data_IF_002675815353
#
_entry.id   IF_002675815353
#
_cell.length_a   1.000
_cell.length_b   1.000
_cell.length_c   1.000
_cell.angle_alpha   90.00
_cell.angle_beta   90.00
_cell.angle_gamma   90.00
#
_symmetry.space_group_name_H-M   'P 1'
#
loop_
_entity.id
_entity.type
_entity.pdbx_description
1 polymer ?
#
# COMPACT_ATOMS: atom_id res chain seq x y z
N UNK A 1 -17.59 4.70 -33.89
CA UNK A 1 -17.70 5.62 -32.13
C UNK A 1 -16.15 5.29 -31.05
N UNK A 2 -15.23 4.32 -31.19
CA UNK A 2 -14.15 4.01 -30.29
C UNK A 2 -12.88 4.96 -30.53
N UNK A 3 -12.72 5.57 -32.28
CA UNK A 3 -12.21 6.48 -32.87
C UNK A 3 -12.17 7.54 -32.14
N UNK A 4 -13.74 8.06 -32.40
CA UNK A 4 -13.81 9.48 -31.65
C UNK A 4 -13.53 9.33 -30.24
N UNK A 5 -13.59 8.66 -29.61
CA UNK A 5 -13.94 8.87 -27.93
C UNK A 5 -11.89 9.01 -27.63
N UNK A 6 -10.89 7.98 -29.07
CA UNK A 6 -9.57 8.30 -28.68
C UNK A 6 -9.15 9.28 -28.79
N UNK A 7 -9.85 10.16 -30.17
CA UNK A 7 -9.15 11.63 -30.20
C UNK A 7 -9.74 12.45 -29.11
N UNK A 8 -11.21 12.23 -28.48
CA UNK A 8 -11.19 13.24 -27.77
C UNK A 8 -10.39 13.06 -26.43
N UNK A 9 -9.78 11.83 -25.97
CA UNK A 9 -9.14 11.24 -24.83
C UNK A 9 -7.61 11.16 -24.90
N UNK A 10 -7.15 12.00 -26.73
CA UNK A 10 -6.11 12.61 -26.32
C UNK A 10 -5.34 13.76 -26.18
N UNK A 11 -4.65 14.09 -25.28
CA UNK A 11 -4.00 14.87 -24.37
C UNK A 11 -4.39 15.25 -23.16
N UNK A 12 -4.83 14.20 -22.65
CA UNK A 12 -5.95 14.38 -21.04
C UNK A 12 -5.55 13.34 -20.57
N UNK A 13 -5.57 13.74 -18.96
CA UNK A 13 -4.38 12.72 -18.49
C UNK A 13 -5.02 10.84 -17.93
N UNK A 14 -6.25 10.81 -18.18
CA UNK A 14 -6.84 9.83 -17.89
C UNK A 14 -6.56 9.40 -16.80
N UNK A 15 -6.65 7.96 -16.63
CA UNK A 15 -6.77 6.89 -15.17
C UNK A 15 -5.66 7.20 -14.41
N UNK A 16 -5.64 7.07 -13.64
CA UNK A 16 -4.65 7.18 -12.58
C UNK A 16 -4.64 6.07 -10.77
N UNK A 17 -3.33 5.48 -10.51
CA UNK A 17 -3.50 4.67 -9.33
C UNK A 17 -4.16 5.61 -7.62
N UNK A 18 -3.87 7.13 -7.70
CA UNK A 18 -5.18 7.73 -6.98
C UNK A 18 -6.01 7.82 -7.26
N UNK A 19 -6.60 8.08 -8.67
CA UNK A 19 -8.20 8.15 -8.82
C UNK A 19 -9.00 6.75 -8.70
N UNK A 20 -8.07 5.72 -9.09
CA UNK A 20 -8.48 4.00 -8.60
C UNK A 20 -9.11 4.11 -7.17
N UNK A 21 -8.60 4.64 -6.94
CA UNK A 21 -8.42 4.59 -4.83
C UNK A 21 -9.36 5.21 -4.32
N UNK A 22 -9.87 6.59 -5.14
CA UNK A 22 -10.61 7.37 -4.94
C UNK A 22 -12.25 6.83 -4.94
N UNK A 23 -12.36 6.12 -6.33
CA UNK A 23 -12.99 5.31 -6.76
C UNK A 23 -13.57 4.61 -5.68
N UNK A 24 -12.68 3.55 -5.49
CA UNK A 24 -12.78 3.07 -4.58
C UNK A 24 -13.54 3.04 -3.37
N UNK A 25 -12.75 4.22 -2.78
CA UNK A 25 -13.45 4.96 -1.38
C UNK A 25 -14.51 5.42 -1.36
N UNK A 26 -14.80 5.99 -2.09
CA UNK A 26 -16.25 7.02 -2.95
C UNK A 26 -17.19 5.42 -2.63
N UNK A 27 -16.76 4.37 -3.45
CA UNK A 27 -18.36 2.98 -3.38
C UNK A 27 -18.10 2.43 -2.20
N UNK A 28 -17.25 2.15 -1.53
CA UNK A 28 -17.23 1.96 0.03
C UNK A 28 -17.85 3.07 1.02
N UNK A 29 -18.15 4.14 0.66
CA UNK A 29 -18.30 5.12 1.49
C UNK A 29 -20.33 5.20 0.95
N UNK A 30 -20.87 4.72 -0.51
CA UNK A 30 -21.63 4.76 -1.10
C UNK A 30 -22.78 3.54 -0.30
N UNK A 31 -21.92 2.42 -0.23
CA UNK A 31 -22.26 1.15 0.87
C UNK A 31 -22.35 1.62 2.36
N UNK A 32 -21.77 2.49 2.85
CA UNK A 32 -21.75 2.81 4.02
C UNK A 32 -23.47 3.55 3.71
N UNK A 33 -23.03 4.56 3.28
CA UNK A 33 -24.66 5.11 3.22
C UNK A 33 -25.75 4.61 3.26
N UNK A 34 -25.60 3.61 2.47
CA UNK A 34 -27.23 2.93 2.14
C UNK A 34 -27.40 1.94 3.64
N UNK A 35 -26.60 1.39 3.58
CA UNK A 35 -26.51 0.37 5.15
C UNK A 35 -26.86 1.47 6.44
N UNK A 36 -26.49 2.09 6.20
CA UNK A 36 -26.74 3.52 7.94
C UNK A 36 -27.94 3.79 7.31
N UNK A 37 -28.24 4.75 6.29
CA UNK A 37 -29.03 5.40 5.81
C UNK A 37 -28.92 7.35 6.39
N UNK A 38 -27.87 7.12 6.48
CA UNK A 38 -26.94 8.68 6.18
C UNK A 38 -27.11 9.47 5.20
N UNK A 39 -27.88 9.94 4.88
CA UNK A 39 -28.05 11.00 3.79
C UNK A 39 -27.48 12.37 3.41
N UNK A 40 -26.41 12.76 4.63
CA UNK A 40 -25.52 13.21 4.23
C UNK A 40 -23.82 13.10 3.70
N UNK A 41 -23.66 11.52 3.91
CA UNK A 41 -22.74 11.02 3.12
C UNK A 41 -23.00 10.87 2.06
N UNK A 42 -23.86 11.03 1.18
CA UNK A 42 -24.32 11.14 -0.57
C UNK A 42 -23.59 11.92 -1.20
N UNK A 43 -23.99 13.45 -0.20
CA UNK A 43 -23.18 14.74 -0.82
C UNK A 43 -21.73 14.13 -0.77
N UNK A 44 -20.88 13.63 -0.21
CA UNK A 44 -19.57 13.42 0.13
C UNK A 44 -18.75 12.48 -0.95
N UNK A 45 -19.84 11.60 -1.26
CA UNK A 45 -19.39 10.17 -2.12
C UNK A 45 -19.59 10.91 -3.56
N UNK A 46 -20.55 11.25 -3.83
CA UNK A 46 -20.95 11.66 -4.78
C UNK A 46 -19.60 12.91 -5.55
N UNK A 47 -19.41 13.90 -4.75
CA UNK A 47 -18.05 14.90 -4.63
C UNK A 47 -17.35 14.16 -4.89
N UNK A 48 -16.98 12.91 -4.21
CA UNK A 48 -15.38 12.33 -4.56
C UNK A 48 -15.28 12.09 -5.86
N UNK A 49 -16.66 11.29 -6.15
CA UNK A 49 -16.65 10.76 -8.05
C UNK A 49 -16.65 12.41 -8.71
N UNK A 50 -16.84 13.27 -8.86
CA UNK A 50 -17.09 13.87 -9.23
C UNK A 50 -15.93 14.73 -9.82
N UNK A 51 -15.11 15.23 -8.46
CA UNK A 51 -13.36 15.48 -8.51
C UNK A 51 -12.62 14.29 -9.15
N UNK A 52 -13.12 13.02 -9.36
CA UNK A 52 -12.55 11.91 -9.88
C UNK A 52 -12.37 12.05 -11.43
N UNK A 53 -13.48 12.34 -12.12
CA UNK A 53 -14.14 12.82 -13.16
C UNK A 53 -13.05 14.24 -13.60
N UNK A 54 -13.48 15.18 -12.61
CA UNK A 54 -12.92 16.12 -13.25
C UNK A 54 -10.92 16.16 -13.47
N UNK A 55 -10.05 15.42 -12.55
CA UNK A 55 -9.11 15.00 -12.75
C UNK A 55 -8.83 14.53 -13.90
N UNK A 56 -9.29 13.57 -14.24
CA UNK A 56 -9.86 12.37 -14.99
C UNK A 56 -9.89 13.49 -16.69
N UNK A 57 -10.39 14.28 -16.72
CA UNK A 57 -10.55 15.42 -17.87
C UNK A 57 -9.76 16.65 -17.42
N UNK A 58 -8.75 16.37 -16.92
CA UNK A 58 -7.83 17.80 -16.96
C UNK A 58 -6.69 17.47 -17.91
N UNK A 59 -6.53 18.89 -18.54
CA UNK A 59 -5.22 18.67 -19.69
C UNK A 59 -4.14 19.04 -19.12
N UNK A 60 -4.11 19.45 -17.85
CA UNK A 60 -2.17 19.22 -16.82
C UNK A 60 -1.61 18.54 -16.42
N UNK A 61 -1.81 17.61 -17.57
CA UNK A 61 -0.79 16.22 -17.71
C UNK A 61 -0.18 16.19 -16.49
N UNK A 62 1.26 17.21 -16.60
CA UNK A 62 2.13 17.14 -15.85
C UNK A 62 2.28 16.93 -14.80
N UNK A 63 1.26 18.37 -14.04
CA UNK A 63 0.44 18.49 -12.28
C UNK A 63 0.37 17.28 -11.77
N UNK A 64 -0.55 16.56 -12.97
CA UNK A 64 -1.52 15.41 -12.62
C UNK A 64 -0.77 14.48 -11.95
N UNK A 65 0.27 14.46 -12.88
CA UNK A 65 1.14 13.05 -12.86
C UNK A 65 2.11 13.52 -11.44
N UNK A 66 2.62 14.81 -10.97
CA UNK A 66 3.68 14.94 -9.95
C UNK A 66 2.34 14.76 -8.80
N UNK A 67 1.27 14.80 -8.54
CA UNK A 67 0.31 14.09 -7.53
C UNK A 67 0.34 13.26 -7.25
N UNK A 68 0.26 12.14 -8.71
CA UNK A 68 0.18 10.89 -8.10
C UNK A 68 1.41 10.21 -8.06
N UNK A 69 2.40 11.07 -8.24
CA UNK A 69 3.87 10.44 -7.65
C UNK A 69 3.78 10.81 -6.30
N UNK A 70 3.77 11.93 -5.69
CA UNK A 70 3.62 12.37 -4.58
C UNK A 70 2.45 11.44 -3.60
N UNK A 71 1.67 10.98 -4.24
CA UNK A 71 0.73 10.34 -3.39
C UNK A 71 1.55 8.63 -3.45
N UNK A 72 1.77 7.57 -4.73
CA UNK A 72 2.40 6.74 -4.54
C UNK A 72 3.83 6.70 -3.92
N UNK A 73 4.78 7.76 -3.49
CA UNK A 73 5.17 7.84 -2.69
C UNK A 73 4.92 7.38 -0.80
N UNK A 74 3.57 8.02 -0.79
CA UNK A 74 3.02 8.01 0.61
C UNK A 74 2.76 6.24 0.95
N UNK A 75 2.08 6.22 -0.47
CA UNK A 75 1.63 4.87 -0.39
C UNK A 75 2.63 3.29 -0.57
N UNK A 76 3.37 3.49 -1.21
CA UNK A 76 4.81 2.50 -1.01
C UNK A 76 5.48 2.44 0.10
N UNK A 77 5.33 3.66 1.08
CA UNK A 77 5.60 3.70 2.49
C UNK A 77 4.87 2.97 3.54
N UNK A 78 3.50 3.58 3.45
CA UNK A 78 2.46 2.85 4.00
C UNK A 78 2.54 0.82 3.64
N UNK A 79 2.67 0.96 2.66
CA UNK A 79 2.15 -0.54 1.86
C UNK A 79 3.48 -1.55 2.71
N UNK A 80 4.87 -0.83 2.39
CA UNK A 80 5.75 -1.48 3.02
C UNK A 80 5.81 -1.89 4.20
N UNK A 81 5.43 -1.22 5.12
CA UNK A 81 5.11 -1.11 6.51
C UNK A 81 4.48 -2.89 6.71
N UNK A 82 3.22 -2.23 6.14
CA UNK A 82 1.98 -3.53 6.36
C UNK A 82 2.79 -4.76 5.85
N UNK A 83 3.10 -4.62 4.44
CA UNK A 83 4.12 -5.20 4.38
C UNK A 83 4.92 -6.10 5.25
N UNK A 84 5.68 -5.64 6.10
CA UNK A 84 6.62 -6.14 7.18
C UNK A 84 5.81 -6.49 8.13
N UNK A 85 4.79 -6.11 8.79
CA UNK A 85 3.77 -6.54 9.45
C UNK A 85 3.30 -8.15 8.95
N UNK A 86 2.80 -7.84 8.34
CA UNK A 86 2.36 -9.27 7.47
C UNK A 86 3.10 -10.51 7.12
N UNK A 87 4.17 -10.03 7.04
CA UNK A 87 5.46 -10.60 6.90
C UNK A 87 5.54 -11.38 8.08
N UNK A 88 5.97 -10.74 9.21
CA UNK A 88 6.20 -11.10 10.48
C UNK A 88 5.20 -12.11 11.06
N UNK A 89 3.74 -11.50 10.65
CA UNK A 89 2.96 -12.52 11.11
C UNK A 89 2.83 -13.98 10.30
N UNK A 90 2.95 -14.11 9.21
CA UNK A 90 3.08 -15.08 8.83
C UNK A 90 4.39 -16.07 8.63
N UNK A 91 5.29 -15.27 9.36
CA UNK A 91 6.87 -16.14 10.01
C UNK A 91 6.29 -16.37 11.20
N UNK A 92 5.41 -15.95 12.07
CA UNK A 92 5.43 -16.35 13.65
C UNK A 92 5.35 -17.60 14.21
N UNK A 93 4.98 -18.83 13.19
CA UNK A 93 4.48 -20.01 13.56
C UNK A 93 5.80 -21.14 12.80
N UNK A 94 6.94 -20.43 12.26
CA UNK A 94 7.91 -20.92 11.79
C UNK A 94 9.13 -20.53 11.89
N UNK A 95 9.65 -19.08 12.50
CA UNK A 95 10.51 -18.51 12.54
C UNK A 95 10.39 -17.39 13.78
N UNK A 96 11.08 -17.33 13.98
CA UNK A 96 12.08 -15.94 15.26
C UNK A 96 12.45 -15.04 14.55
N UNK A 97 12.57 -13.68 14.93
CA UNK A 97 13.23 -12.81 15.00
C UNK A 97 14.49 -12.63 15.64
N UNK A 98 15.39 -12.84 15.34
CA UNK A 98 16.83 -12.39 16.50
C UNK A 98 17.47 -11.43 15.98
N UNK A 99 18.37 -10.63 16.98
CA UNK A 99 19.45 -9.46 16.81
C UNK A 99 20.92 -10.49 17.44
N UNK A 100 21.58 -9.92 16.11
CA UNK A 100 23.06 -10.63 16.73
C UNK A 100 23.41 -9.58 18.17
N UNK A 101 24.10 -9.89 18.94
CA UNK A 101 24.71 -9.40 19.75
C UNK A 101 26.19 -7.94 19.65
N UNK A 102 26.82 -8.76 18.75
CA UNK A 102 27.49 -7.70 17.99
C UNK A 102 27.30 -6.52 17.42
N UNK A 103 26.61 -7.13 15.96
CA UNK A 103 26.10 -6.36 14.68
C UNK A 103 25.05 -5.73 15.06
N UNK A 104 24.13 -6.39 15.56
CA UNK A 104 22.75 -5.71 15.79
C UNK A 104 21.73 -6.55 15.15
N UNK A 105 22.63 -7.06 13.93
CA UNK A 105 21.44 -7.00 12.54
C UNK A 105 20.14 -8.00 12.81
N UNK A 106 18.86 -8.14 12.56
CA UNK A 106 18.12 -8.68 12.16
C UNK A 106 18.30 -10.03 11.71
N UNK A 107 17.80 -11.42 12.09
CA UNK A 107 18.11 -12.19 11.26
C UNK A 107 16.99 -13.33 11.76
N UNK A 108 16.43 -14.43 10.53
CA UNK A 108 15.17 -15.05 10.74
C UNK A 108 15.86 -16.66 11.29
N UNK A 109 15.48 -17.04 12.50
CA UNK A 109 16.01 -18.32 12.74
C UNK A 109 14.77 -19.70 12.75
N UNK A 110 14.93 -20.68 12.61
CA UNK A 110 13.75 -21.22 12.75
C UNK A 110 13.39 -21.64 14.33
N UNK A 111 11.81 -21.56 14.31
CA UNK A 111 11.30 -21.96 15.76
C UNK A 111 11.03 -23.38 16.40
N UNK A 112 11.00 -23.41 17.69
CA UNK A 112 10.89 -24.81 18.16
C UNK A 112 11.94 -26.03 17.94
N UNK A 113 13.29 -25.31 17.87
CA UNK A 113 14.72 -26.53 17.85
C UNK A 113 15.47 -26.76 18.57
N UNK A 114 15.20 -26.06 20.12
CA UNK A 114 15.51 -25.85 21.07
C UNK A 114 16.45 -24.81 21.09
N UNK A 115 17.78 -25.14 21.98
CA UNK A 115 18.99 -24.80 21.88
C UNK A 115 20.02 -24.47 20.43
N UNK A 116 19.98 -23.45 19.80
CA UNK A 116 20.47 -23.35 18.16
C UNK A 116 22.04 -22.39 18.94
N UNK A 117 22.84 -23.27 17.38
CA UNK A 117 23.97 -22.34 17.34
C UNK A 117 23.89 -21.91 16.40
N UNK A 118 23.61 -20.27 16.35
CA UNK A 118 23.50 -19.16 15.20
C UNK A 118 24.77 -18.49 14.46
N UNK A 119 25.02 -18.76 13.45
CA UNK A 119 26.44 -18.01 12.57
C UNK A 119 25.61 -16.39 12.60
N UNK A 120 26.17 -15.67 13.10
CA UNK A 120 25.58 -14.20 12.23
C UNK A 120 25.99 -13.95 10.69
N UNK A 121 25.39 -13.95 9.43
CA UNK A 121 25.63 -13.85 8.24
C UNK A 121 26.73 -12.18 7.83
N UNK A 122 26.30 -11.26 8.44
CA UNK A 122 27.08 -10.17 8.70
C UNK A 122 28.34 -10.28 9.35
N UNK A 123 28.60 -10.50 10.22
CA UNK A 123 29.84 -10.73 11.61
C UNK A 123 30.86 -11.87 11.43
N UNK A 124 29.74 -12.92 10.85
CA UNK A 124 30.53 -14.30 11.35
C UNK A 124 30.77 -14.46 13.04
N UNK A 125 30.16 -14.14 13.98
CA UNK A 125 29.81 -14.62 15.25
C UNK A 125 29.13 -15.11 15.28
N UNK A 126 29.41 -16.42 16.38
CA UNK A 126 28.77 -17.62 16.63
C UNK A 126 28.19 -17.62 17.93
N UNK A 127 26.83 -17.84 18.16
CA UNK A 127 26.27 -17.36 19.48
C UNK A 127 25.00 -18.24 20.19
N UNK A 128 25.32 -18.55 20.93
CA UNK A 128 23.56 -20.01 21.17
C UNK A 128 22.45 -19.08 21.67
N UNK A 129 21.49 -19.76 20.74
CA UNK A 129 20.35 -18.92 20.91
C UNK A 129 18.90 -19.78 21.64
N UNK A 130 18.49 -19.31 21.66
CA UNK A 130 16.88 -20.37 22.17
C UNK A 130 15.57 -20.10 20.83
N UNK A 131 15.63 -21.28 19.79
CA UNK A 131 14.66 -21.07 18.91
C UNK A 131 13.10 -20.46 19.49
#
# INVERSE_FOLDING_TARGET
MRQKFMQFMRGRYGTDKLNTHLLYFSLVLALISMIFNINWLIFIWVGIMAFVYYRMFSKQTTKRFQENQAYLYIWHKWRAKVRKVTQRIKDFPKYKYLKCPECKTEMRVPRGRGKIEVKCPKCATKFDAKS
#
